data_IF_654102832132
#
_entry.id   IF_654102832132
#
_cell.length_a   1.000
_cell.length_b   1.000
_cell.length_c   1.000
_cell.angle_alpha   90.00
_cell.angle_beta   90.00
_cell.angle_gamma   90.00
#
_symmetry.space_group_name_H-M   'P 1'
#
loop_
_entity.id
_entity.type
_entity.pdbx_description
1 polymer ?
#
# COMPACT_ATOMS: atom_id res chain seq x y z
N UNK A 1 5.40 47.32 -40.07
CA UNK A 1 3.34 47.37 -39.39
C UNK A 1 3.10 46.25 -39.90
N UNK A 2 3.21 45.55 -38.99
CA UNK A 2 3.07 44.10 -38.61
C UNK A 2 1.63 44.22 -38.13
N UNK A 3 0.66 42.93 -39.05
CA UNK A 3 -0.42 42.46 -38.50
C UNK A 3 -0.64 42.68 -37.04
N UNK A 4 -1.56 43.07 -36.08
CA UNK A 4 -2.15 42.58 -34.78
C UNK A 4 -2.74 41.20 -34.88
N UNK A 5 -2.32 40.21 -34.37
CA UNK A 5 -2.57 38.82 -34.02
C UNK A 5 -3.99 39.06 -32.87
N UNK A 6 -5.31 38.34 -33.55
CA UNK A 6 -6.27 38.61 -32.14
C UNK A 6 -5.82 37.66 -31.11
N UNK A 7 -5.06 38.34 -29.85
CA UNK A 7 -4.93 37.62 -28.76
C UNK A 7 -6.16 36.18 -28.41
N UNK A 8 -5.95 34.82 -28.95
CA UNK A 8 -7.28 34.25 -28.40
C UNK A 8 -7.61 34.11 -26.83
N UNK A 9 -9.16 35.31 -27.21
CA UNK A 9 -10.01 35.28 -25.83
C UNK A 9 -10.66 33.73 -25.65
N UNK A 10 -9.93 32.31 -25.39
CA UNK A 10 -10.63 31.66 -24.84
C UNK A 10 -10.77 31.78 -23.53
N UNK A 11 -12.48 31.84 -23.16
CA UNK A 11 -12.47 32.30 -21.46
C UNK A 11 -12.23 30.53 -21.14
N UNK A 12 -10.90 30.82 -20.41
CA UNK A 12 -10.31 29.44 -19.51
C UNK A 12 -11.71 29.01 -18.52
N UNK A 13 -12.18 27.57 -19.00
CA UNK A 13 -13.74 27.36 -18.06
C UNK A 13 -13.15 27.75 -16.59
N UNK A 14 -14.05 28.52 -15.89
CA UNK A 14 -14.09 28.37 -14.34
C UNK A 14 -13.96 27.10 -13.77
N UNK A 15 -13.43 26.09 -13.58
CA UNK A 15 -13.47 25.22 -13.06
C UNK A 15 -13.84 24.75 -11.61
N UNK A 16 -14.68 26.34 -11.10
CA UNK A 16 -14.62 26.30 -9.91
C UNK A 16 -15.67 27.34 -9.52
N UNK A 17 -17.27 26.80 -9.17
CA UNK A 17 -17.79 27.53 -8.56
C UNK A 17 -17.92 28.23 -7.04
N UNK A 18 -17.38 29.10 -6.57
CA UNK A 18 -17.00 28.80 -5.03
C UNK A 18 -18.54 28.81 -4.26
N UNK A 19 -19.31 28.69 -4.60
CA UNK A 19 -20.66 29.38 -3.59
C UNK A 19 -21.24 28.29 -2.84
N UNK A 20 -20.66 26.69 -2.80
CA UNK A 20 -21.74 25.75 -2.11
C UNK A 20 -20.57 24.96 -1.17
N UNK A 21 -19.69 25.75 -0.37
CA UNK A 21 -18.66 24.98 0.19
C UNK A 21 -18.89 25.64 1.92
N UNK A 22 -19.68 25.32 2.39
CA UNK A 22 -19.79 25.78 3.88
C UNK A 22 -19.19 24.76 4.94
N UNK A 23 -17.77 25.01 4.58
CA UNK A 23 -16.51 24.99 5.59
C UNK A 23 -15.61 25.02 5.84
N UNK A 24 -14.76 24.96 4.55
CA UNK A 24 -13.51 24.84 4.29
C UNK A 24 -12.65 25.63 3.22
N UNK A 25 -12.77 26.73 3.27
CA UNK A 25 -12.30 27.51 1.75
C UNK A 25 -10.80 27.30 1.80
N UNK A 26 -10.02 27.80 2.77
CA UNK A 26 -8.68 28.19 3.00
C UNK A 26 -8.09 26.53 2.43
N UNK A 27 -8.75 25.67 2.09
CA UNK A 27 -7.32 24.73 1.69
C UNK A 27 -7.55 24.58 0.46
N UNK A 28 -7.92 25.40 -0.25
CA UNK A 28 -8.27 25.24 -1.91
C UNK A 28 -6.63 24.92 -2.77
N UNK A 29 -6.11 26.28 -2.60
CA UNK A 29 -4.99 26.72 -3.28
C UNK A 29 -3.86 25.71 -2.65
N UNK A 30 -3.76 25.47 -1.19
CA UNK A 30 -2.39 25.10 -0.87
C UNK A 30 -2.66 23.40 -1.24
N UNK A 31 -4.00 22.84 -1.00
CA UNK A 31 -4.18 21.24 -1.35
C UNK A 31 -3.95 21.17 -2.78
N UNK A 32 -4.17 21.93 -3.70
CA UNK A 32 -3.69 22.05 -4.89
C UNK A 32 -2.68 21.87 -6.03
N UNK A 33 -1.80 22.88 -5.18
CA UNK A 33 -0.35 23.37 -4.65
C UNK A 33 0.07 21.85 -5.02
N UNK A 34 0.17 21.29 -3.36
CA UNK A 34 0.59 20.30 -3.23
C UNK A 34 0.12 19.33 -4.10
N UNK A 35 -0.94 18.78 -4.54
CA UNK A 35 -1.24 17.82 -5.36
C UNK A 35 -0.56 18.17 -6.70
N UNK A 36 -0.40 19.20 -7.33
CA UNK A 36 0.45 19.44 -8.53
C UNK A 36 1.55 19.24 -8.07
N UNK A 37 2.51 19.56 -7.10
CA UNK A 37 3.63 19.19 -6.78
C UNK A 37 4.30 17.63 -6.62
N UNK A 38 2.91 16.62 -6.08
CA UNK A 38 3.27 15.26 -6.07
C UNK A 38 3.86 14.86 -7.43
N UNK A 39 3.49 15.68 -8.62
CA UNK A 39 3.37 15.16 -10.08
C UNK A 39 4.80 15.50 -10.25
N UNK A 40 5.46 16.42 -9.61
CA UNK A 40 7.27 16.78 -10.24
C UNK A 40 8.22 15.18 -10.25
N UNK A 41 8.95 15.75 -11.34
CA UNK A 41 9.90 14.79 -11.46
C UNK A 41 10.85 14.38 -9.86
N UNK A 42 10.96 15.53 -9.06
CA UNK A 42 11.98 16.28 -8.33
C UNK A 42 11.44 14.75 -7.02
N UNK A 43 12.48 14.50 -6.74
CA UNK A 43 11.94 13.83 -5.28
C UNK A 43 11.71 14.65 -3.88
N UNK A 44 12.71 15.58 -3.43
CA UNK A 44 12.12 16.34 -2.76
C UNK A 44 11.17 17.29 -2.44
N UNK A 45 10.75 17.81 -3.87
CA UNK A 45 9.34 18.46 -4.25
C UNK A 45 8.10 17.56 -4.06
N UNK A 46 7.98 16.63 -4.07
CA UNK A 46 7.07 15.01 -4.17
C UNK A 46 7.14 15.18 -2.34
N UNK A 47 7.68 15.12 -1.92
CA UNK A 47 7.79 14.57 -0.58
C UNK A 47 7.73 15.54 0.63
N UNK A 48 7.79 16.74 -0.06
CA UNK A 48 7.63 18.54 0.98
C UNK A 48 6.09 18.19 0.20
N UNK A 49 5.20 18.24 -0.53
CA UNK A 49 4.60 17.94 -1.05
C UNK A 49 3.32 17.26 -0.09
N UNK A 50 3.40 16.11 -0.33
CA UNK A 50 2.81 15.06 0.57
C UNK A 50 3.12 15.40 1.80
N UNK A 51 3.82 16.00 2.30
CA UNK A 51 3.96 16.19 3.81
C UNK A 51 3.03 17.63 4.30
N UNK A 52 3.00 18.57 3.59
CA UNK A 52 2.42 19.49 3.26
C UNK A 52 1.02 18.91 3.06
N UNK A 53 0.39 18.07 2.59
CA UNK A 53 -1.27 17.12 2.39
C UNK A 53 -1.18 16.60 3.47
N UNK A 54 -0.64 16.01 4.53
CA UNK A 54 -0.64 15.85 5.29
C UNK A 54 -0.38 16.36 6.43
N UNK A 55 -0.31 17.29 6.96
CA UNK A 55 -0.30 18.73 7.67
C UNK A 55 -1.84 19.33 7.85
N UNK A 56 -2.00 19.21 6.33
CA UNK A 56 -3.33 19.72 6.33
C UNK A 56 -4.33 18.78 6.57
N UNK A 57 -4.03 17.22 6.96
CA UNK A 57 -4.99 16.55 7.05
C UNK A 57 -5.61 15.84 5.78
N UNK A 58 -5.49 16.41 4.69
CA UNK A 58 -6.03 16.55 3.51
C UNK A 58 -6.14 15.27 2.75
N UNK A 59 -5.88 13.84 3.24
CA UNK A 59 -5.93 12.57 2.74
C UNK A 59 -7.62 12.26 3.32
N UNK A 60 -7.63 12.55 4.79
CA UNK A 60 -8.99 12.06 5.55
C UNK A 60 -9.58 13.39 5.46
N UNK A 61 -9.91 14.20 4.94
CA UNK A 61 -11.30 15.19 4.05
C UNK A 61 -11.64 14.93 3.20
N UNK A 62 -10.81 14.73 2.15
CA UNK A 62 -11.03 14.46 0.74
C UNK A 62 -10.86 13.60 -0.12
N UNK A 63 -12.03 12.93 -0.54
CA UNK A 63 -12.13 11.60 -1.39
C UNK A 63 -10.90 11.73 -2.80
N UNK A 64 -10.54 13.53 -3.13
CA UNK A 64 -9.70 13.35 -4.78
C UNK A 64 -8.06 13.38 -3.92
N UNK A 65 -8.00 13.53 -2.86
CA UNK A 65 -6.40 13.74 -2.29
C UNK A 65 -6.16 12.00 -1.85
N UNK A 66 -7.07 11.32 -1.11
CA UNK A 66 -7.14 10.20 -1.16
C UNK A 66 -6.90 9.13 -2.31
N UNK A 67 -7.54 9.21 -3.10
CA UNK A 67 -7.52 8.65 -4.51
C UNK A 67 -6.13 8.76 -5.08
N UNK A 68 -5.87 10.13 -4.97
CA UNK A 68 -4.08 10.57 -6.15
C UNK A 68 -3.62 9.44 -4.48
N UNK A 69 -3.13 9.65 -4.13
CA UNK A 69 -2.19 9.16 -2.63
C UNK A 69 -2.28 7.51 -3.06
N UNK A 70 -3.25 6.84 -3.14
CA UNK A 70 -3.70 5.92 -3.95
C UNK A 70 -2.90 5.63 -5.47
N UNK A 71 -3.33 6.09 -5.99
CA UNK A 71 -2.48 5.93 -7.38
C UNK A 71 -1.00 5.76 -7.43
N UNK A 72 -0.28 6.56 -6.21
CA UNK A 72 1.22 6.60 -6.43
C UNK A 72 1.47 5.80 -5.34
N UNK A 73 0.89 4.63 -4.48
CA UNK A 73 1.63 3.76 -4.07
C UNK A 73 2.74 2.57 -4.29
N UNK A 74 2.81 3.00 -5.19
CA UNK A 74 3.49 2.31 -6.79
C UNK A 74 4.79 3.08 -6.54
N UNK A 75 5.10 4.38 -5.93
CA UNK A 75 6.05 5.41 -5.89
C UNK A 75 7.59 4.73 -5.82
N UNK A 76 8.01 5.11 -6.61
CA UNK A 76 9.80 4.11 -6.69
C UNK A 76 10.86 4.53 -5.38
N UNK A 77 10.52 6.12 -5.10
CA UNK A 77 11.05 6.42 -3.23
C UNK A 77 10.50 5.30 -2.63
N UNK A 78 11.06 4.87 -1.73
CA UNK A 78 10.52 3.65 -0.67
C UNK A 78 10.18 4.87 0.33
N UNK A 79 10.54 5.61 0.59
CA UNK A 79 10.46 6.86 1.86
C UNK A 79 9.18 7.40 1.65
N UNK A 80 9.03 7.60 0.29
CA UNK A 80 7.97 8.91 -0.19
C UNK A 80 6.76 7.40 0.00
N UNK A 81 7.00 6.46 -0.65
CA UNK A 81 5.84 5.37 -0.46
C UNK A 81 5.49 5.05 0.99
N UNK A 82 6.62 4.76 1.68
CA UNK A 82 6.08 4.96 3.31
C UNK A 82 5.54 5.89 4.04
N UNK A 83 5.28 6.76 3.70
CA UNK A 83 4.74 8.18 3.86
C UNK A 83 3.25 8.36 3.54
N UNK A 84 2.98 8.06 2.08
CA UNK A 84 1.85 7.40 1.36
C UNK A 84 1.28 6.25 1.93
N UNK A 85 1.80 5.33 2.92
CA UNK A 85 0.55 4.29 3.24
C UNK A 85 0.21 4.68 4.85
N UNK A 86 1.27 5.14 5.05
CA UNK A 86 0.99 5.97 6.37
C UNK A 86 -0.19 6.75 6.49
N UNK A 87 -0.18 7.33 5.74
CA UNK A 87 -1.33 8.85 5.69
C UNK A 87 -2.75 7.79 5.28
N UNK A 88 -2.56 7.16 4.68
CA UNK A 88 -3.93 6.03 3.95
C UNK A 88 -3.87 5.04 4.95
N UNK A 89 -3.28 4.66 5.53
CA UNK A 89 -3.51 4.08 6.80
C UNK A 89 -4.22 4.46 8.12
N UNK A 90 -3.65 5.81 8.06
CA UNK A 90 -4.22 6.42 8.89
C UNK A 90 -5.74 7.12 8.76
N UNK A 91 -5.84 6.95 7.50
CA UNK A 91 -7.60 7.56 6.79
C UNK A 91 -8.26 6.18 7.25
N UNK A 92 -8.32 5.16 6.96
CA UNK A 92 -8.97 3.72 7.90
C UNK A 92 -8.70 3.30 9.25
N UNK A 93 -8.11 4.72 9.79
CA UNK A 93 -8.53 4.54 11.58
C UNK A 93 -8.99 4.96 12.15
N UNK A 94 -9.52 5.20 13.11
CA UNK A 94 -9.79 6.93 14.19
C UNK A 94 -8.64 7.60 14.39
N UNK A 95 -9.10 8.38 14.60
CA UNK A 95 -8.04 9.52 14.90
C UNK A 95 -7.78 9.23 16.17
N UNK A 96 -7.03 10.25 16.95
CA UNK A 96 -6.84 10.27 18.53
C UNK A 96 -8.01 10.86 19.26
N UNK A 97 -8.90 11.70 19.13
CA UNK A 97 -10.30 11.87 19.42
C UNK A 97 -11.27 10.26 19.45
N UNK A 98 -11.05 9.31 18.54
CA UNK A 98 -11.55 8.13 18.07
C UNK A 98 -12.51 8.07 17.07
N UNK A 99 -12.55 9.55 16.42
CA UNK A 99 -13.91 9.77 15.39
C UNK A 99 -12.71 8.67 13.91
N UNK A 100 -13.86 8.19 13.37
CA UNK A 100 -13.28 7.72 11.53
C UNK A 100 -13.39 8.96 10.79
N UNK A 101 -12.61 8.75 9.89
CA UNK A 101 -12.68 9.77 8.44
C UNK A 101 -14.22 9.27 7.95
N UNK A 102 -14.41 10.49 7.34
CA UNK A 102 -15.80 10.66 6.82
C UNK A 102 -16.05 9.58 6.09
N UNK A 103 -17.46 8.93 5.69
CA UNK A 103 -17.82 8.10 5.28
C UNK A 103 -17.19 7.87 3.68
N UNK A 104 -17.84 9.03 2.69
CA UNK A 104 -17.02 9.21 1.13
C UNK A 104 -15.68 8.95 1.08
N UNK A 105 -14.87 9.67 1.87
CA UNK A 105 -13.41 9.11 1.73
C UNK A 105 -13.10 7.89 2.11
N UNK A 106 -13.76 7.22 3.23
CA UNK A 106 -13.72 5.76 3.15
C UNK A 106 -13.87 4.90 2.65
N UNK A 107 -15.10 5.52 1.68
CA UNK A 107 -15.82 4.65 0.85
C UNK A 107 -14.99 4.70 -0.23
N UNK A 108 -14.63 5.95 -1.19
CA UNK A 108 -13.58 5.95 -1.78
C UNK A 108 -12.38 5.25 -1.64
N UNK A 109 -12.06 5.05 -0.78
CA UNK A 109 -10.35 4.38 -0.33
C UNK A 109 -10.85 3.25 -0.63
N UNK A 110 -12.15 2.59 -0.26
CA UNK A 110 -12.23 0.83 -0.12
C UNK A 110 -12.25 0.36 -1.55
N UNK A 111 -13.22 1.00 -2.41
CA UNK A 111 -13.58 1.09 -3.97
C UNK A 111 -11.94 0.87 -4.12
N UNK A 112 -11.17 1.53 -4.00
CA UNK A 112 -9.80 1.83 -5.03
C UNK A 112 -9.15 1.02 -4.97
N UNK A 113 -8.75 0.31 -3.44
CA UNK A 113 -8.05 -0.58 -2.53
C UNK A 113 -8.41 -2.01 -3.26
N UNK A 114 -9.81 -2.18 -2.96
CA UNK A 114 -10.35 -3.31 -3.59
C UNK A 114 -10.07 -3.63 -4.97
N UNK A 115 -9.28 -2.79 -5.96
CA UNK A 115 -8.78 -3.00 -7.15
C UNK A 115 -7.36 -3.12 -7.42
N UNK A 116 -6.40 -3.93 -6.07
CA UNK A 116 -5.01 -3.81 -5.87
C UNK A 116 -4.80 -5.30 -6.66
N UNK A 117 -4.21 -4.83 -7.12
CA UNK A 117 -3.26 -5.86 -7.60
C UNK A 117 -1.74 -6.40 -7.40
N UNK A 118 -1.27 -7.69 -8.45
CA UNK A 118 -0.02 -7.91 -7.65
C UNK A 118 1.56 -6.72 -7.01
N UNK A 119 1.41 -5.88 -8.19
CA UNK A 119 2.14 -4.81 -8.11
C UNK A 119 1.80 -3.91 -6.60
N UNK A 120 0.60 -4.02 -6.17
CA UNK A 120 0.65 -2.67 -5.33
C UNK A 120 1.06 -3.18 -3.86
N UNK A 121 0.23 -4.76 -4.16
CA UNK A 121 0.35 -6.15 -2.75
C UNK A 121 1.96 -5.87 -2.47
N UNK A 122 2.68 -5.79 -3.73
CA UNK A 122 4.19 -5.89 -3.51
C UNK A 122 4.83 -4.67 -3.02
N UNK A 123 4.34 -3.90 -3.32
CA UNK A 123 4.97 -2.65 -3.11
C UNK A 123 4.44 -1.68 -1.48
N UNK A 124 3.45 -2.54 -1.19
CA UNK A 124 2.67 -2.84 0.49
C UNK A 124 3.88 -3.75 1.57
N UNK A 125 4.33 -5.02 0.66
CA UNK A 125 5.01 -5.53 1.45
C UNK A 125 6.49 -4.81 1.71
N UNK A 126 7.04 -4.80 0.74
CA UNK A 126 8.16 -3.79 0.41
C UNK A 126 8.35 -2.78 1.40
N UNK A 127 7.58 -1.65 1.94
CA UNK A 127 7.58 -1.00 3.20
C UNK A 127 7.32 -1.86 4.71
N UNK A 128 6.57 -2.74 4.68
CA UNK A 128 6.55 -3.45 5.77
C UNK A 128 7.79 -4.52 6.23
N UNK A 129 8.96 -4.78 5.08
CA UNK A 129 10.02 -5.17 5.29
C UNK A 129 10.82 -4.16 5.43
N UNK A 130 10.91 -2.96 5.27
CA UNK A 130 11.62 -2.09 5.45
C UNK A 130 11.44 -1.34 6.69
N UNK A 131 10.27 -1.08 6.68
CA UNK A 131 9.51 -0.31 8.08
C UNK A 131 8.80 -0.79 8.82
N UNK A 132 9.03 -1.96 10.09
CA UNK A 132 8.34 -2.49 11.27
C UNK A 132 6.84 -1.91 11.61
N UNK A 133 7.74 -0.44 11.61
CA UNK A 133 6.41 0.24 12.26
C UNK A 133 5.36 0.76 11.58
N UNK A 134 5.11 0.63 9.97
CA UNK A 134 4.35 0.85 9.62
C UNK A 134 3.77 -0.87 9.40
N UNK A 135 3.81 -2.06 9.43
CA UNK A 135 3.34 -3.06 9.75
C UNK A 135 1.35 -2.86 9.75
N UNK A 136 1.05 -2.14 10.97
CA UNK A 136 0.50 -2.32 11.03
C UNK A 136 -0.77 -1.00 9.85
N UNK A 137 -0.31 -0.32 9.39
CA UNK A 137 -0.51 0.36 8.29
C UNK A 137 -0.87 -0.16 7.03
N UNK A 138 0.48 -1.19 6.61
CA UNK A 138 -0.05 -1.84 5.48
C UNK A 138 -1.43 -3.29 5.76
N UNK A 139 -1.38 -3.84 7.14
CA UNK A 139 -2.27 -4.82 7.39
C UNK A 139 -3.59 -3.97 7.19
N UNK A 140 -4.08 -2.73 7.40
CA UNK A 140 -5.50 -2.21 7.28
C UNK A 140 -5.48 -2.00 6.01
N UNK A 141 -4.78 -1.49 4.91
CA UNK A 141 -5.02 -1.20 3.87
C UNK A 141 -4.92 -3.01 2.92
N UNK A 142 -4.20 -3.62 3.50
CA UNK A 142 -4.66 -5.11 2.60
C UNK A 142 -6.14 -5.69 3.42
N UNK A 143 -6.51 -5.41 4.46
CA UNK A 143 -8.05 -5.16 5.08
C UNK A 143 -8.98 -5.16 4.05
N UNK A 144 -8.61 -3.83 3.51
CA UNK A 144 -9.70 -3.28 2.35
C UNK A 144 -9.36 -3.65 0.92
N UNK A 145 -8.78 -4.85 0.77
CA UNK A 145 -8.81 -5.12 -0.47
C UNK A 145 -9.24 -7.11 -0.32
N UNK A 146 -10.25 -7.53 -0.67
CA UNK A 146 -10.69 -9.10 -0.14
C UNK A 146 -9.85 -9.19 -1.04
N UNK A 147 -9.28 -9.87 -2.19
CA UNK A 147 -8.33 -10.27 -2.97
C UNK A 147 -7.38 -10.35 -2.65
N UNK A 148 -6.65 -10.15 -2.17
CA UNK A 148 -4.80 -9.83 -1.86
C UNK A 148 -4.56 -10.73 -0.96
N UNK A 149 -5.02 -12.20 -0.42
CA UNK A 149 -4.49 -13.05 -0.07
C UNK A 149 -3.92 -13.98 -0.74
N UNK A 150 -4.79 -13.58 -2.74
CA UNK A 150 -4.08 -14.52 -3.68
C UNK A 150 -3.00 -14.04 -3.74
N UNK A 151 -2.67 -12.37 -4.78
CA UNK A 151 -1.24 -12.11 -4.72
C UNK A 151 -0.57 -12.46 -3.96
N UNK A 152 -0.82 -12.00 -1.93
CA UNK A 152 0.14 -12.82 -1.54
C UNK A 152 0.49 -14.66 -1.60
N UNK A 153 -0.37 -15.21 -1.61
CA UNK A 153 0.37 -16.60 -2.19
C UNK A 153 1.11 -16.52 -3.14
N UNK A 154 0.57 -16.07 -4.33
CA UNK A 154 1.58 -15.93 -5.47
C UNK A 154 2.83 -15.64 -5.35
N UNK A 155 3.06 -13.92 -4.28
CA UNK A 155 4.29 -13.26 -3.79
C UNK A 155 5.25 -14.66 -3.45
N UNK A 156 4.83 -15.38 -2.59
CA UNK A 156 5.33 -15.73 -1.57
C UNK A 156 5.86 -17.38 -1.99
N UNK A 157 5.32 -17.88 -3.24
CA UNK A 157 5.48 -18.83 -3.96
C UNK A 157 6.83 -18.38 -4.98
N UNK A 158 7.05 -17.24 -5.37
CA UNK A 158 7.69 -16.72 -6.68
C UNK A 158 9.17 -16.89 -5.63
N UNK A 159 9.67 -17.99 -6.57
CA UNK A 159 11.40 -17.78 -5.95
C UNK A 159 12.25 -16.80 -6.34
N UNK A 160 12.18 -15.93 -7.46
CA UNK A 160 12.46 -14.34 -7.78
C UNK A 160 12.38 -13.88 -7.01
N UNK A 161 11.25 -14.01 -6.25
CA UNK A 161 10.98 -13.14 -4.75
C UNK A 161 11.89 -12.64 -4.19
N UNK A 162 13.02 -11.48 -3.53
CA UNK A 162 13.66 -11.53 -2.12
C UNK A 162 13.03 -12.07 -0.81
N UNK A 163 14.11 -13.48 -0.23
CA UNK A 163 13.56 -14.07 0.83
C UNK A 163 12.43 -13.07 2.37
N UNK A 164 12.90 -11.71 2.13
CA UNK A 164 12.50 -11.26 3.14
C UNK A 164 10.60 -10.65 2.37
N UNK A 165 10.39 -10.40 1.39
CA UNK A 165 9.24 -10.27 0.86
C UNK A 165 8.27 -11.07 0.92
N UNK A 166 9.03 -12.77 0.92
CA UNK A 166 8.25 -13.72 0.88
C UNK A 166 7.85 -13.66 2.23
N UNK A 167 8.24 -13.73 2.98
CA UNK A 167 8.23 -13.64 4.81
C UNK A 167 7.00 -12.86 5.12
N UNK A 168 7.66 -11.42 4.62
CA UNK A 168 6.54 -10.65 4.68
C UNK A 168 4.76 -11.00 4.65
N UNK A 169 4.91 -11.61 3.21
CA UNK A 169 3.93 -11.67 2.51
C UNK A 169 3.37 -12.81 3.16
N UNK A 170 3.48 -13.92 3.96
CA UNK A 170 3.21 -15.02 4.73
C UNK A 170 2.81 -14.32 6.32
N UNK A 171 3.19 -13.57 6.74
CA UNK A 171 3.35 -12.73 7.63
C UNK A 171 1.82 -11.80 7.64
N UNK A 172 1.94 -10.86 6.66
CA UNK A 172 0.01 -10.26 6.44
C UNK A 172 -0.78 -11.41 5.86
N UNK A 173 -0.49 -12.07 5.26
CA UNK A 173 -1.48 -13.79 5.33
C UNK A 173 -2.38 -13.75 6.51
N UNK A 174 -1.41 -13.74 7.90
CA UNK A 174 -1.59 -14.61 9.17
C UNK A 174 -2.61 -13.23 9.82
N UNK A 175 -1.80 -11.87 9.63
CA UNK A 175 -1.87 -10.52 10.19
C UNK A 175 -3.42 -10.15 10.06
N UNK A 176 -3.89 -10.27 8.34
CA UNK A 176 -5.02 -9.88 8.16
C UNK A 176 -6.46 -11.18 8.28
N UNK A 177 -6.07 -12.48 8.17
CA UNK A 177 -6.51 -13.66 8.15
C UNK A 177 -7.06 -13.64 7.27
N UNK A 178 -6.69 -14.01 6.25
CA UNK A 178 -7.25 -14.74 4.74
C UNK A 178 -7.57 -16.12 4.84
N UNK A 179 -8.58 -16.78 5.66
CA UNK A 179 -8.71 -18.37 5.61
C UNK A 179 -8.67 -18.98 4.68
N UNK A 180 -9.49 -17.93 3.54
CA UNK A 180 -9.13 -19.14 2.11
C UNK A 180 -7.86 -19.61 1.90
N UNK A 181 -6.27 -18.89 1.73
CA UNK A 181 -5.17 -19.06 1.83
C UNK A 181 -4.93 -20.35 2.21
N UNK A 182 -5.29 -20.98 3.46
CA UNK A 182 -5.17 -22.23 3.85
C UNK A 182 -4.62 -23.21 3.14
N UNK A 183 -5.09 -23.88 2.31
CA UNK A 183 -4.93 -24.97 1.65
C UNK A 183 -3.67 -24.61 0.63
N UNK A 184 -3.45 -23.87 0.52
CA UNK A 184 -2.21 -23.16 -0.28
C UNK A 184 -0.93 -23.40 0.51
N UNK A 185 -0.94 -22.43 1.75
CA UNK A 185 0.05 -22.13 2.58
C UNK A 185 0.23 -23.52 2.81
N UNK A 186 -0.58 -24.72 3.73
CA UNK A 186 0.06 -26.29 3.70
C UNK A 186 0.42 -26.90 2.79
N UNK A 187 0.21 -26.80 1.87
CA UNK A 187 1.07 -27.31 0.65
C UNK A 187 2.48 -26.73 0.13
N UNK A 188 2.23 -25.61 0.61
CA UNK A 188 3.62 -24.70 0.67
C UNK A 188 4.35 -25.30 1.91
N UNK A 189 4.40 -25.28 3.08
CA UNK A 189 5.08 -26.14 4.21
C UNK A 189 4.85 -27.48 4.01
N UNK A 190 4.29 -28.11 3.39
CA UNK A 190 4.52 -29.61 2.92
C UNK A 190 5.96 -29.77 1.96
N UNK A 191 5.94 -28.80 1.17
CA UNK A 191 6.92 -29.15 0.38
C UNK A 191 7.98 -27.81 0.29
N UNK A 192 8.10 -27.30 1.52
CA UNK A 192 9.65 -26.74 1.94
C UNK A 192 9.95 -27.80 3.21
N UNK A 193 9.31 -28.12 3.47
CA UNK A 193 9.66 -29.63 4.60
C UNK A 193 9.87 -30.46 4.29
N UNK A 194 9.69 -31.07 2.63
CA UNK A 194 9.81 -32.21 2.13
C UNK A 194 11.11 -31.93 1.39
N UNK A 195 11.98 -30.61 0.89
CA UNK A 195 13.06 -30.66 0.44
C UNK A 195 14.12 -30.20 1.59
N UNK A 196 13.89 -29.51 2.79
CA UNK A 196 14.89 -29.71 3.82
C UNK A 196 14.83 -31.04 4.45
N UNK A 197 14.04 -31.79 4.31
CA UNK A 197 14.34 -33.53 4.81
C UNK A 197 15.08 -34.13 3.53
N UNK A 198 14.80 -34.00 2.50
CA UNK A 198 15.43 -34.67 1.46
C UNK A 198 16.98 -34.42 1.27
N UNK A 199 17.31 -32.95 1.31
CA UNK A 199 18.69 -32.63 1.14
C UNK A 199 19.64 -33.02 2.67
N UNK A 200 19.20 -33.18 3.49
CA UNK A 200 19.59 -33.59 4.98
C UNK A 200 20.23 -35.11 4.63
N UNK A 201 19.69 -35.87 4.06
CA UNK A 201 19.96 -37.30 3.23
C UNK A 201 20.99 -36.89 2.21
N UNK A 202 21.02 -35.66 1.62
CA UNK A 202 22.36 -35.97 0.41
C UNK A 202 23.14 -34.82 1.00
N UNK A 203 24.32 -35.28 1.44
CA UNK A 203 25.10 -33.82 2.55
C UNK A 203 25.95 -33.46 1.26
N UNK A 204 26.37 -34.20 0.26
CA UNK A 204 27.13 -33.61 -1.27
C UNK A 204 26.42 -32.39 -1.55
N UNK A 205 25.14 -31.72 -1.68
CA UNK A 205 24.35 -30.86 -2.40
C UNK A 205 24.96 -29.46 -1.60
N UNK A 206 24.92 -28.49 -2.73
CA UNK A 206 24.94 -27.04 -2.45
C UNK A 206 24.15 -26.71 -1.40
N UNK A 207 24.52 -26.21 -0.57
CA UNK A 207 23.72 -25.84 0.39
C UNK A 207 22.46 -24.27 0.09
N UNK A 208 21.39 -25.31 -0.41
CA UNK A 208 20.32 -24.17 -0.69
C UNK A 208 19.25 -23.96 0.49
N UNK A 209 19.64 -24.40 1.64
CA UNK A 209 19.09 -24.51 2.48
C UNK A 209 18.79 -22.96 3.25
N UNK A 210 19.53 -21.78 3.40
CA UNK A 210 19.29 -20.71 3.74
C UNK A 210 17.85 -20.22 3.68
N UNK A 211 17.59 -19.99 2.09
CA UNK A 211 16.10 -19.46 2.53
C UNK A 211 15.21 -20.53 2.55
N UNK A 212 14.69 -21.66 2.59
CA UNK A 212 13.60 -22.78 2.77
C UNK A 212 13.56 -22.66 4.49
N UNK A 213 14.65 -23.23 4.98
CA UNK A 213 14.97 -22.76 6.62
C UNK A 213 14.26 -21.55 6.93
N UNK A 214 14.83 -20.40 6.54
CA UNK A 214 13.89 -19.01 6.85
C UNK A 214 12.40 -18.81 7.14
N UNK A 215 11.96 -19.66 5.83
CA UNK A 215 10.61 -19.34 5.43
C UNK A 215 9.35 -20.25 5.94
N UNK A 216 9.94 -21.50 6.21
CA UNK A 216 9.20 -22.57 6.62
C UNK A 216 9.03 -22.25 8.12
N UNK A 217 9.42 -21.74 9.32
CA UNK A 217 9.06 -21.51 10.62
C UNK A 217 8.03 -20.29 10.74
N UNK A 218 8.03 -19.44 9.57
CA UNK A 218 7.18 -18.28 9.59
C UNK A 218 5.71 -18.90 8.75
N UNK A 219 5.73 -19.87 7.52
CA UNK A 219 4.82 -20.14 7.21
C UNK A 219 3.56 -21.15 8.77
N UNK A 220 4.73 -22.15 9.02
CA UNK A 220 3.87 -22.29 10.41
C UNK A 220 3.65 -21.84 11.33
N UNK A 221 4.11 -20.49 11.70
CA UNK A 221 3.30 -19.87 13.03
C UNK A 221 2.14 -19.14 12.73
N UNK A 222 2.04 -18.81 10.92
CA UNK A 222 0.84 -18.26 10.07
C UNK A 222 -0.44 -19.35 10.05
N UNK A 223 0.06 -20.58 9.94
CA UNK A 223 -0.70 -21.92 9.91
C UNK A 223 -1.37 -21.82 11.05
N UNK A 224 -0.68 -21.71 12.50
CA UNK A 224 -1.07 -21.99 13.71
C UNK A 224 -2.14 -20.87 13.85
N UNK A 225 -1.63 -19.70 13.78
CA UNK A 225 -2.54 -18.47 13.96
C UNK A 225 -3.84 -18.81 13.18
N UNK A 226 -3.64 -18.84 12.14
CA UNK A 226 -5.19 -18.62 10.99
C UNK A 226 -5.94 -19.92 11.57
N UNK A 227 -5.45 -20.90 12.52
CA UNK A 227 -5.89 -22.54 12.68
C UNK A 227 -6.58 -21.90 14.04
N UNK A 228 -6.32 -21.47 14.66
CA UNK A 228 -6.74 -20.61 16.30
C UNK A 228 -8.26 -20.56 16.15
N UNK A 229 -9.37 -20.66 16.87
CA UNK A 229 -10.28 -20.97 17.24
C UNK A 229 -10.87 -19.06 17.57
#
# INVERSE_FOLDING_TARGET
MYPDFPQPVSPQPQLFLLEESIGTIELFPAVWSALEDLTRADAELRLNALEQLIELDAPRFSPVVSYILVTKITESIIELRARIIEALGKVLSPDENGFPAPEDVRNSLHLYLSGFRTRQIYALLQVSAEYNSLEEHVSRLLNACPFAGNHLIDILNDSKTPIEIRMQAAVMIGKVGYLYTLPALEKLSGRLEARISGQKVMDFAPQRNSIESSLLPVVNEVLQTLRAP
#
